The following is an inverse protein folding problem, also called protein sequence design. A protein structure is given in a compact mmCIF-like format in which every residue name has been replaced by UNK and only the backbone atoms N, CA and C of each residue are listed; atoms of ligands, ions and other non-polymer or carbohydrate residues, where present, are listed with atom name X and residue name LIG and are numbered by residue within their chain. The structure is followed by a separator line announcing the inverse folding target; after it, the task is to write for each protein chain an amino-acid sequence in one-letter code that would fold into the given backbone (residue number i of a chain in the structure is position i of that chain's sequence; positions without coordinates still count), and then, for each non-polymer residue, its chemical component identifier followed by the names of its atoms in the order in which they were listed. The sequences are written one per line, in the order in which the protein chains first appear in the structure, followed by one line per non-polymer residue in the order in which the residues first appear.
data_IF_366008205092
#
_entry.id   IF_366008205092
#
_cell.length_a   1.000
_cell.length_b   1.000
_cell.length_c   1.000
_cell.angle_alpha   90.00
_cell.angle_beta   90.00
_cell.angle_gamma   90.00
#
_symmetry.space_group_name_H-M   'P 1'
#
loop_
_entity.id
_entity.type
_entity.pdbx_description
1 polymer ?
#
# COMPACT_ATOMS: atom_id res chain seq x y z
N UNK A 1 31.03 -21.14 30.17
CA UNK A 1 30.10 -21.68 30.78
C UNK A 1 29.00 -19.54 31.12
N UNK A 2 29.52 -19.02 31.36
CA UNK A 2 29.01 -17.53 30.83
C UNK A 2 28.15 -16.81 29.96
N UNK A 3 29.11 -17.33 29.00
CA UNK A 3 28.59 -16.30 27.31
C UNK A 3 27.64 -17.29 26.81
N UNK A 4 27.31 -18.65 27.24
CA UNK A 4 25.76 -19.48 26.71
C UNK A 4 25.19 -18.90 27.66
N UNK A 5 24.83 -19.04 28.87
CA UNK A 5 23.76 -18.47 29.62
C UNK A 5 23.31 -17.18 29.33
N UNK A 6 24.49 -16.18 28.54
CA UNK A 6 23.85 -14.78 28.69
C UNK A 6 23.18 -14.96 27.02
N UNK A 7 23.81 -15.72 25.92
CA UNK A 7 23.00 -15.92 24.95
C UNK A 7 21.28 -16.58 25.05
N UNK A 8 21.08 -17.48 26.00
CA UNK A 8 20.24 -18.18 26.17
C UNK A 8 19.20 -16.90 26.97
N UNK A 9 19.55 -16.26 27.71
CA UNK A 9 18.85 -15.21 28.18
C UNK A 9 18.63 -13.85 26.92
N UNK A 10 19.16 -13.84 26.38
CA UNK A 10 18.72 -12.87 24.93
C UNK A 10 17.84 -13.71 24.07
N UNK A 11 18.39 -14.85 23.46
CA UNK A 11 16.83 -15.70 22.81
C UNK A 11 15.78 -15.62 23.70
N UNK A 12 15.65 -15.86 25.23
CA UNK A 12 14.60 -16.02 25.47
C UNK A 12 13.78 -13.98 25.81
N UNK A 13 14.34 -13.23 26.14
CA UNK A 13 14.42 -12.15 25.43
C UNK A 13 13.86 -11.78 24.01
N UNK A 14 14.31 -11.75 23.02
CA UNK A 14 14.02 -11.41 21.77
C UNK A 14 12.33 -12.80 21.26
N UNK A 15 12.43 -13.92 22.15
CA UNK A 15 11.37 -14.48 22.01
C UNK A 15 10.15 -14.21 22.84
N UNK A 16 10.51 -13.67 23.81
CA UNK A 16 9.20 -13.13 24.67
C UNK A 16 8.86 -12.06 24.03
N UNK A 17 9.65 -10.88 23.50
CA UNK A 17 9.06 -9.43 22.91
C UNK A 17 8.04 -9.90 21.60
N UNK A 18 8.64 -11.09 20.71
CA UNK A 18 8.23 -11.33 19.59
C UNK A 18 7.05 -12.22 20.27
N UNK A 19 6.48 -12.85 21.08
CA UNK A 19 5.22 -13.64 21.38
C UNK A 19 4.73 -12.15 22.18
N UNK A 20 5.13 -11.05 22.64
CA UNK A 20 4.35 -10.15 22.99
C UNK A 20 3.70 -9.03 22.08
N UNK A 21 4.36 -9.07 21.22
CA UNK A 21 3.56 -8.63 19.70
C UNK A 21 2.64 -9.58 19.17
N UNK A 22 2.80 -10.88 19.35
CA UNK A 22 1.73 -11.68 18.65
C UNK A 22 0.62 -11.60 19.09
N UNK A 23 0.58 -11.48 20.82
CA UNK A 23 -0.73 -11.51 21.50
C UNK A 23 -1.12 -10.28 21.92
N UNK A 24 -0.36 -8.88 21.35
CA UNK A 24 -0.90 -7.47 21.31
C UNK A 24 -2.10 -7.35 20.38
N UNK A 25 -1.41 -7.88 19.30
CA UNK A 25 -2.77 -7.89 17.86
C UNK A 25 -3.55 -8.81 17.78
N UNK A 26 -5.18 -8.77 17.99
CA UNK A 26 -6.23 -9.05 17.87
C UNK A 26 -6.16 -9.85 16.15
N UNK A 27 -6.27 -11.31 16.37
CA UNK A 27 -6.24 -12.28 14.80
C UNK A 27 -7.05 -11.18 13.65
N UNK A 28 -8.45 -10.81 14.72
CA UNK A 28 -9.16 -9.96 13.36
C UNK A 28 -8.80 -8.40 13.34
N UNK A 29 -8.33 -7.73 13.66
CA UNK A 29 -7.16 -6.83 13.44
C UNK A 29 -6.00 -7.04 12.39
N UNK A 30 -5.24 -8.15 12.84
CA UNK A 30 -4.35 -8.74 11.58
C UNK A 30 -4.92 -8.74 10.40
N UNK A 31 -5.66 -9.47 10.13
CA UNK A 31 -6.75 -9.42 9.09
C UNK A 31 -7.39 -8.25 8.32
N UNK A 32 -8.04 -7.39 9.52
CA UNK A 32 -8.30 -6.16 8.52
C UNK A 32 -7.25 -5.42 8.39
N UNK A 33 -5.60 -5.69 9.14
CA UNK A 33 -4.63 -4.46 8.55
C UNK A 33 -4.03 -5.48 7.01
N UNK A 34 -4.08 -6.73 7.00
CA UNK A 34 -3.42 -6.86 6.11
C UNK A 34 -4.09 -6.74 4.49
N UNK A 35 -5.28 -7.09 4.85
CA UNK A 35 -6.49 -7.27 3.60
C UNK A 35 -7.03 -5.60 3.70
N UNK A 36 -6.31 -4.46 4.41
CA UNK A 36 -6.54 -3.20 4.25
C UNK A 36 -5.45 -2.72 3.32
N UNK A 37 -3.95 -3.45 3.50
CA UNK A 37 -2.70 -3.03 2.44
C UNK A 37 -3.00 -4.30 1.41
N UNK A 38 -3.59 -5.20 1.34
CA UNK A 38 -3.85 -6.02 -0.14
C UNK A 38 -4.54 -4.84 -1.00
N UNK A 39 -5.74 -4.58 0.00
CA UNK A 39 -7.14 -3.74 -1.18
C UNK A 39 -6.24 -2.17 -1.53
N UNK A 40 -5.78 -1.64 -0.80
CA UNK A 40 -4.86 -0.54 -1.22
C UNK A 40 -4.04 -0.35 -2.29
N UNK A 41 -3.35 -1.71 -2.46
CA UNK A 41 -2.24 -2.02 -3.37
C UNK A 41 -3.24 -2.49 -4.36
N UNK A 42 -3.97 -3.49 -4.66
CA UNK A 42 -4.69 -3.55 -5.56
C UNK A 42 -5.73 -2.40 -5.82
N UNK A 43 -5.75 -1.59 -5.39
CA UNK A 43 -7.11 -0.40 -6.06
C UNK A 43 -5.64 0.40 -6.15
N UNK A 44 -4.71 1.01 -5.94
CA UNK A 44 -3.44 1.79 -6.53
C UNK A 44 -3.07 1.27 -8.07
N UNK A 45 -3.03 -0.04 -7.75
CA UNK A 45 -2.55 -0.71 -9.00
C UNK A 45 -3.60 -0.59 -10.43
N UNK A 46 -4.62 -1.15 -9.95
CA UNK A 46 -5.76 -0.80 -11.01
C UNK A 46 -6.47 0.37 -11.53
N UNK A 47 -5.98 1.45 -10.50
CA UNK A 47 -6.11 2.73 -11.45
C UNK A 47 -4.76 3.29 -11.68
N UNK A 48 -3.80 2.97 -11.54
CA UNK A 48 -2.31 3.56 -12.27
C UNK A 48 -2.62 2.80 -13.16
N UNK A 49 -3.10 1.20 -13.98
CA UNK A 49 -3.28 0.73 -14.76
C UNK A 49 -4.32 1.15 -15.71
N UNK A 50 -5.36 1.89 -15.39
CA UNK A 50 -6.80 2.57 -16.03
C UNK A 50 -5.83 3.85 -16.73
N UNK A 51 -5.20 4.69 -15.88
CA UNK A 51 -4.84 6.12 -16.39
C UNK A 51 -4.05 6.02 -17.45
N UNK A 52 -2.71 4.69 -17.13
CA UNK A 52 -1.79 4.87 -18.32
C UNK A 52 -2.26 4.71 -19.50
N UNK A 53 -3.51 3.61 -19.20
CA UNK A 53 -4.25 2.75 -20.63
C UNK A 53 -4.74 3.96 -21.28
N UNK A 54 -5.82 4.68 -20.65
CA UNK A 54 -6.30 6.15 -21.07
C UNK A 54 -5.31 6.94 -21.84
N UNK A 55 -4.08 7.24 -21.00
CA UNK A 55 -3.48 8.63 -21.57
C UNK A 55 -2.38 7.52 -23.21
N UNK A 56 -2.01 6.66 -22.52
CA UNK A 56 -1.75 5.62 -24.16
C UNK A 56 -3.02 5.67 -25.20
N UNK A 57 -4.20 5.63 -24.91
CA UNK A 57 -5.49 5.60 -26.25
C UNK A 57 -5.09 7.20 -26.28
N UNK A 58 -4.93 8.34 -25.29
CA UNK A 58 -5.14 9.85 -25.95
C UNK A 58 -3.71 10.02 -26.80
N UNK A 59 -2.91 9.41 -26.58
CA UNK A 59 -1.46 9.30 -27.91
C UNK A 59 0.02 9.16 -27.02
N UNK A 60 -0.10 9.51 -25.65
CA UNK A 60 0.62 9.81 -24.60
C UNK A 60 1.33 8.20 -24.25
N UNK A 61 2.11 7.57 -25.12
CA UNK A 61 2.02 5.96 -25.21
C UNK A 61 3.34 6.07 -24.49
N UNK A 62 4.34 7.30 -23.42
CA UNK A 62 5.04 6.74 -22.20
C UNK A 62 4.99 7.30 -21.43
N UNK A 63 3.63 7.66 -20.87
CA UNK A 63 3.11 8.10 -19.90
C UNK A 63 3.05 6.99 -18.36
N UNK A 64 3.72 7.67 -17.47
CA UNK A 64 3.23 6.67 -16.21
C UNK A 64 2.82 7.35 -15.03
N UNK A 65 1.78 7.15 -14.34
CA UNK A 65 1.46 7.24 -13.27
C UNK A 65 2.01 7.70 -11.91
N UNK A 66 3.03 6.42 -12.24
CA UNK A 66 3.66 5.99 -10.67
C UNK A 66 4.88 7.15 -10.98
N UNK A 67 5.33 8.13 -11.85
CA UNK A 67 6.20 8.82 -12.21
C UNK A 67 6.54 10.20 -12.24
N UNK A 68 5.33 10.31 -11.87
CA UNK A 68 4.59 11.80 -12.18
C UNK A 68 5.03 12.32 -11.03
N UNK A 69 5.19 13.86 -11.20
CA UNK A 69 5.37 14.84 -9.32
C UNK A 69 4.53 14.90 -8.86
N UNK A 70 4.48 15.33 -7.85
CA UNK A 70 3.71 15.96 -6.82
C UNK A 70 2.83 16.66 -6.96
N UNK A 71 3.61 17.50 -7.60
CA UNK A 71 2.69 19.04 -8.55
C UNK A 71 1.82 18.36 -9.78
N UNK A 72 2.32 17.75 -10.14
CA UNK A 72 1.71 17.11 -11.55
C UNK A 72 0.71 16.10 -10.98
N UNK A 73 0.76 15.45 -9.73
CA UNK A 73 -0.32 14.72 -9.45
C UNK A 73 -1.26 15.80 -8.64
N UNK A 74 -1.55 16.41 -7.93
CA UNK A 74 -2.14 17.04 -7.62
C UNK A 74 -3.00 17.68 -8.84
N UNK A 75 -2.74 17.91 -9.88
CA UNK A 75 -3.79 18.00 -10.81
C UNK A 75 -4.25 17.38 -11.65
N UNK A 76 -3.66 16.11 -11.65
CA UNK A 76 -4.19 14.97 -12.12
C UNK A 76 -5.34 14.57 -10.99
N UNK A 77 -5.64 14.51 -9.85
CA UNK A 77 -6.87 14.21 -8.94
C UNK A 77 -7.41 15.59 -9.31
N UNK A 78 -7.84 16.75 -9.64
CA UNK A 78 -8.81 17.22 -9.85
C UNK A 78 -9.93 16.52 -11.54
N UNK A 79 -8.81 16.57 -12.03
CA UNK A 79 -9.48 15.79 -13.72
C UNK A 79 -9.69 14.59 -13.20
N UNK A 80 -9.18 13.89 -12.41
CA UNK A 80 -10.15 11.94 -12.24
C UNK A 80 -11.28 12.43 -11.57
N UNK A 81 -11.38 13.49 -10.93
CA UNK A 81 -12.89 13.49 -9.78
C UNK A 81 -14.01 13.88 -11.52
N UNK A 82 -13.50 14.85 -11.60
CA UNK A 82 -14.05 15.62 -13.09
C UNK A 82 -14.52 14.24 -14.08
N UNK A 83 -13.64 13.63 -14.12
CA UNK A 83 -13.91 12.66 -15.42
C UNK A 83 -15.04 11.73 -14.71
N UNK A 84 -14.60 11.19 -13.28
CA UNK A 84 -15.91 10.29 -12.56
C UNK A 84 -17.44 10.46 -12.63
N UNK A 85 -17.00 11.71 -12.20
CA UNK A 85 -18.92 12.54 -12.45
C UNK A 85 -19.34 12.92 -13.91
N UNK A 86 -18.49 12.88 -15.03
CA UNK A 86 -18.90 12.53 -16.17
C UNK A 86 -19.55 11.65 -16.81
N UNK A 87 -18.77 10.43 -16.17
CA UNK A 87 -19.27 9.09 -16.70
C UNK A 87 -21.35 8.62 -16.02
N UNK A 88 -20.96 9.50 -14.58
CA UNK A 88 -22.12 8.64 -13.59
C UNK A 88 -23.47 9.75 -13.67
N UNK A 89 -23.10 10.24 -14.89
CA UNK A 89 -24.37 11.47 -15.73
C UNK A 89 -24.76 10.61 -16.94
N UNK A 90 -24.52 9.50 -17.29
CA UNK A 90 -25.41 9.15 -18.26
C UNK A 90 -25.59 8.02 -18.58
#
# INVERSE_FOLDING_TARGET
MIKEQERDKLHHAIWQIANDLRGRVDSWDLKSYVLGMLFYRFISENITAYINNEEQLTGNTNFDYAKISDIDAEFGGADMVCVMRTKTSG
#
